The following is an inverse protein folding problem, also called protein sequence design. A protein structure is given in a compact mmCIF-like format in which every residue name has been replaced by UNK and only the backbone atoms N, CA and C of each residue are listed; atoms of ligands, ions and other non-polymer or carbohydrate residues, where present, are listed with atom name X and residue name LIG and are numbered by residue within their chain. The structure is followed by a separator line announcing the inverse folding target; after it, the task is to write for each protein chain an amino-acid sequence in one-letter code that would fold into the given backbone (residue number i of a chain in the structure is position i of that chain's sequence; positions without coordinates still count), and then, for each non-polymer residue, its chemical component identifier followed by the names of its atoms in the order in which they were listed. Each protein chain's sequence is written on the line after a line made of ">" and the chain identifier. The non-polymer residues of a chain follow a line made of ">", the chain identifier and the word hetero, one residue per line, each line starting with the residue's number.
data_IF_749951294328
#
_entry.id   IF_749951294328
#
_cell.length_a   1.000
_cell.length_b   1.000
_cell.length_c   1.000
_cell.angle_alpha   90.00
_cell.angle_beta   90.00
_cell.angle_gamma   90.00
#
_symmetry.space_group_name_H-M   'P 1'
#
loop_
_entity.id
_entity.type
_entity.pdbx_description
1 polymer ?
#
# COMPACT_ATOMS: atom_id res chain seq x y z
N UNK A 1 -7.73 20.30 0.22
CA UNK A 1 -7.37 18.91 1.15
C UNK A 1 -8.60 17.82 1.13
N UNK A 2 -8.81 16.78 0.31
CA UNK A 2 -9.80 15.95 0.70
C UNK A 2 -9.12 14.73 1.61
N UNK A 3 -9.76 14.93 3.04
CA UNK A 3 -9.41 14.06 4.09
C UNK A 3 -10.02 12.61 3.68
N UNK A 4 -8.68 11.62 3.50
CA UNK A 4 -9.12 10.08 3.22
C UNK A 4 -9.84 9.67 4.60
N UNK A 5 -10.78 8.71 3.90
CA UNK A 5 -11.36 8.00 5.48
C UNK A 5 -10.55 7.61 6.38
N UNK A 6 -10.70 6.67 7.39
CA UNK A 6 -9.89 6.00 8.49
C UNK A 6 -10.00 4.73 7.88
N UNK A 7 -9.13 3.81 7.93
CA UNK A 7 -8.75 2.66 7.51
C UNK A 7 -8.96 1.55 8.32
N UNK A 8 -9.37 2.06 9.79
CA UNK A 8 -9.84 1.18 10.60
C UNK A 8 -10.70 0.06 10.72
N UNK A 9 -11.49 -0.03 9.14
CA UNK A 9 -12.25 -1.32 8.95
C UNK A 9 -11.33 -1.80 7.94
N UNK A 10 -10.12 -2.27 7.50
CA UNK A 10 -9.38 -2.79 6.89
C UNK A 10 -8.73 -4.09 7.82
N UNK A 11 -9.27 -5.23 7.87
CA UNK A 11 -8.58 -5.97 8.68
C UNK A 11 -7.41 -6.77 7.93
N UNK A 12 -6.86 -6.22 9.55
CA UNK A 12 -5.19 -7.16 8.63
C UNK A 12 -5.18 -9.18 8.97
N UNK A 13 -4.79 -9.26 8.07
CA UNK A 13 -4.73 -10.76 7.90
C UNK A 13 -3.35 -11.81 8.53
N UNK A 14 -4.13 -12.70 9.02
CA UNK A 14 -2.89 -13.76 9.59
C UNK A 14 -2.19 -14.17 8.43
N UNK A 15 -1.09 -14.95 8.76
CA UNK A 15 -0.29 -15.99 7.88
C UNK A 15 -0.51 -17.12 7.01
N UNK A 16 -2.15 -17.24 6.50
CA UNK A 16 -2.40 -17.18 5.90
C UNK A 16 -2.27 -17.18 3.95
N UNK A 17 -1.62 -18.40 3.47
CA UNK A 17 -1.23 -17.59 1.68
C UNK A 17 -2.64 -17.38 0.86
N UNK A 18 -3.12 -16.51 0.76
CA UNK A 18 -4.44 -16.04 0.11
C UNK A 18 -3.86 -16.31 -1.39
N UNK A 19 -4.98 -16.88 -1.79
CA UNK A 19 -4.97 -16.62 -3.16
C UNK A 19 -4.49 -15.59 -4.23
N UNK A 20 -3.81 -15.61 -5.56
CA UNK A 20 -3.94 -14.77 -6.41
C UNK A 20 -4.39 -13.98 -6.68
N UNK A 21 -5.76 -14.61 -7.11
CA UNK A 21 -7.40 -13.14 -7.12
C UNK A 21 -7.43 -12.76 -5.74
N UNK A 22 -7.28 -13.36 -4.91
CA UNK A 22 -7.91 -12.43 -3.07
C UNK A 22 -6.54 -11.88 -3.19
N UNK A 23 -5.08 -11.75 -3.56
CA UNK A 23 -3.97 -10.73 -3.35
C UNK A 23 -4.53 -10.01 -4.30
N UNK A 24 -4.36 -9.83 -5.26
CA UNK A 24 -5.34 -8.81 -6.72
C UNK A 24 -6.23 -7.72 -5.67
N UNK A 25 -7.74 -8.28 -5.20
CA UNK A 25 -8.63 -7.82 -4.68
C UNK A 25 -8.01 -7.19 -3.83
N UNK A 26 -7.65 -7.46 -2.60
CA UNK A 26 -6.93 -6.66 -1.62
C UNK A 26 -6.09 -6.13 -1.96
N UNK A 27 -5.10 -5.89 -2.64
CA UNK A 27 -3.88 -4.99 -3.16
C UNK A 27 -4.62 -3.99 -3.70
N UNK A 28 -5.42 -4.27 -4.35
CA UNK A 28 -5.84 -2.72 -5.27
C UNK A 28 -6.58 -1.86 -4.30
N UNK A 29 -8.24 -2.78 -3.39
CA UNK A 29 -8.27 -2.08 -2.46
C UNK A 29 -7.52 -1.31 -1.80
N UNK A 30 -6.54 -1.90 -1.24
CA UNK A 30 -5.69 -1.24 -0.10
C UNK A 30 -5.07 0.02 -0.59
N UNK A 31 -4.64 0.19 -1.93
CA UNK A 31 -3.87 1.24 -2.53
C UNK A 31 -5.01 2.23 -2.88
N UNK A 32 -6.08 1.66 -3.23
CA UNK A 32 -7.02 2.83 -3.55
C UNK A 32 -7.76 3.85 -1.92
N UNK A 33 -7.62 2.95 -0.79
CA UNK A 33 -7.55 3.22 0.38
C UNK A 33 -6.85 4.31 0.57
N UNK A 34 -5.15 4.01 0.79
CA UNK A 34 -4.65 4.73 0.80
C UNK A 34 -3.92 6.08 0.33
N UNK A 35 -4.23 6.06 -0.77
CA UNK A 35 -4.08 6.65 -1.95
C UNK A 35 -5.04 7.87 -1.98
N UNK A 36 -6.19 7.82 -1.66
CA UNK A 36 -7.49 8.28 -1.95
C UNK A 36 -7.95 8.22 -3.22
N UNK A 37 -7.36 6.86 -4.80
CA UNK A 37 -7.75 6.70 -5.87
C UNK A 37 -8.45 6.07 -6.31
N UNK A 38 -8.95 6.06 -6.96
CA UNK A 38 -10.11 4.63 -7.51
C UNK A 38 -9.28 3.70 -7.38
N UNK A 39 -9.96 2.53 -7.21
CA UNK A 39 -9.27 0.98 -7.78
C UNK A 39 -8.57 0.58 -8.73
N UNK A 40 -9.31 1.28 -9.88
CA UNK A 40 -8.81 1.34 -11.10
C UNK A 40 -7.25 1.93 -10.99
N UNK A 41 -6.63 2.43 -10.28
CA UNK A 41 -5.42 2.88 -10.32
C UNK A 41 -4.22 2.08 -10.03
N UNK A 42 -4.52 1.01 -9.63
CA UNK A 42 -3.70 0.22 -9.69
C UNK A 42 -3.80 -0.83 -11.38
N UNK A 43 -4.57 -0.87 -11.63
CA UNK A 43 -4.35 -0.74 -13.31
C UNK A 43 -3.46 -0.06 -13.79
N UNK A 44 -3.75 1.09 -13.94
CA UNK A 44 -3.36 2.52 -14.61
C UNK A 44 -1.47 2.60 -14.00
N UNK A 45 -1.36 2.12 -13.10
CA UNK A 45 0.19 1.79 -12.46
C UNK A 45 0.43 0.84 -13.44
N UNK A 46 0.08 -0.30 -13.24
CA UNK A 46 0.31 -1.64 -13.52
C UNK A 46 0.89 -1.55 -15.55
N UNK A 47 -0.30 -0.63 -16.29
CA UNK A 47 0.14 -0.20 -17.48
C UNK A 47 1.56 0.71 -17.61
N UNK A 48 1.85 1.30 -16.67
CA UNK A 48 3.21 1.91 -16.97
C UNK A 48 4.41 1.02 -16.68
N UNK A 49 4.51 -0.36 -15.74
CA UNK A 49 5.41 -0.86 -15.23
C UNK A 49 5.55 -1.92 -15.58
N UNK A 50 4.43 -2.46 -16.34
CA UNK A 50 4.24 -4.05 -16.75
C UNK A 50 3.74 -4.96 -15.76
N UNK A 51 4.85 -6.50 -15.78
CA UNK A 51 4.73 -7.21 -14.63
C UNK A 51 5.28 -6.82 -13.16
N UNK A 52 6.21 -6.04 -13.32
CA UNK A 52 6.83 -5.51 -11.81
C UNK A 52 5.15 -4.47 -11.33
N UNK A 53 4.39 -3.92 -12.02
CA UNK A 53 3.33 -3.16 -11.37
C UNK A 53 2.39 -4.37 -10.20
N UNK A 54 2.15 -5.24 -11.64
CA UNK A 54 1.41 -6.37 -11.25
C UNK A 54 1.76 -7.24 -9.59
N UNK A 55 3.16 -6.71 -9.81
CA UNK A 55 4.01 -7.81 -8.61
C UNK A 55 3.32 -6.96 -7.13
N UNK A 56 3.83 -5.59 -7.30
CA UNK A 56 3.81 -4.70 -6.12
C UNK A 56 2.10 -4.30 -5.81
N UNK A 57 1.29 -4.68 -6.53
CA UNK A 57 0.00 -4.60 -6.25
C UNK A 57 -0.59 -6.11 -5.76
N UNK A 58 -0.28 -6.77 -6.14
CA UNK A 58 -0.50 -8.57 -5.73
C UNK A 58 0.41 -9.38 -4.44
N UNK A 59 1.41 -8.40 -4.43
CA UNK A 59 2.11 -9.12 -3.31
C UNK A 59 2.47 -8.02 -2.41
N UNK A 60 3.38 -6.99 -2.81
CA UNK A 60 3.44 -6.06 -1.87
C UNK A 60 2.00 -5.55 -1.20
N UNK A 61 0.73 -4.97 -1.87
CA UNK A 61 -0.16 -4.37 -1.45
C UNK A 61 -1.04 -5.73 -0.39
N UNK A 62 -1.20 -6.65 -1.71
CA UNK A 62 -2.59 -7.55 -1.32
C UNK A 62 -1.80 -8.77 -0.42
N UNK A 63 -0.30 -8.50 -0.08
CA UNK A 63 0.02 -9.74 1.03
C UNK A 63 0.72 -8.81 2.12
N UNK A 64 2.17 -8.23 1.67
CA UNK A 64 2.86 -7.68 2.85
C UNK A 64 2.11 -6.75 3.46
N UNK A 65 1.55 -5.72 2.54
CA UNK A 65 1.04 -4.57 3.56
C UNK A 65 -0.69 -5.24 4.45
N UNK A 66 -1.20 -6.33 4.29
CA UNK A 66 -2.30 -6.95 4.85
C UNK A 66 -1.67 -7.70 6.11
N UNK A 67 -0.62 -8.07 6.46
CA UNK A 67 -0.26 -8.83 7.69
C UNK A 67 -0.16 -7.95 8.88
N UNK A 68 -0.62 -8.80 9.84
CA UNK A 68 -0.75 -8.18 11.34
C UNK A 68 0.01 -7.99 12.28
N UNK A 69 1.55 -8.75 11.84
CA UNK A 69 2.66 -8.35 12.36
C UNK A 69 3.05 -7.02 12.71
N UNK A 70 2.72 -6.34 12.20
CA UNK A 70 3.70 -4.50 12.21
C UNK A 70 2.17 -4.01 11.41
N UNK A 71 1.61 -2.94 12.28
CA UNK A 71 0.57 -1.88 12.25
C UNK A 71 0.97 -1.29 10.66
N UNK A 72 0.59 -0.47 10.47
CA UNK A 72 0.54 -0.07 9.07
C UNK A 72 1.46 1.59 9.03
N UNK A 73 0.98 1.93 10.55
CA UNK A 73 1.66 2.90 10.59
C UNK A 73 3.34 2.56 11.04
N UNK A 74 3.79 1.82 11.49
CA UNK A 74 4.68 1.43 11.59
C UNK A 74 5.41 0.78 10.93
N UNK A 75 4.82 0.14 9.46
CA UNK A 75 5.01 0.22 8.09
C UNK A 75 5.56 0.87 7.72
N UNK A 76 4.66 1.82 7.53
CA UNK A 76 4.76 3.32 7.08
C UNK A 76 6.27 3.62 7.05
N UNK A 77 6.52 3.86 8.74
CA UNK A 77 8.11 4.48 9.07
C UNK A 77 9.23 3.75 8.64
N UNK A 78 8.95 2.39 8.28
CA UNK A 78 9.79 1.71 8.13
C UNK A 78 10.13 2.03 6.81
N UNK A 79 9.31 1.89 5.74
CA UNK A 79 9.52 1.97 4.38
C UNK A 79 9.72 3.76 3.85
N UNK A 80 9.47 4.38 4.62
CA UNK A 80 9.89 5.86 5.05
C UNK A 80 11.55 6.27 4.94
N UNK A 81 11.79 5.54 6.51
CA UNK A 81 13.45 5.39 6.35
C UNK A 81 14.03 4.68 5.87
N UNK A 82 13.70 3.81 5.80
CA UNK A 82 14.77 2.66 4.07
C UNK A 82 15.13 3.24 2.92
N UNK A 83 13.31 3.81 2.64
CA UNK A 83 13.54 4.85 0.99
C UNK A 83 14.51 6.17 1.48
N UNK A 84 14.18 7.03 2.62
CA UNK A 84 15.28 8.09 2.55
C UNK A 84 16.57 7.23 2.81
N UNK A 85 17.29 6.34 3.34
CA UNK A 85 18.50 6.09 3.76
C UNK A 85 19.07 5.91 1.98
N UNK A 86 18.22 5.07 1.17
CA UNK A 86 18.13 5.16 -0.25
C UNK A 86 18.34 6.47 -1.18
N UNK A 87 17.93 7.49 -0.57
CA UNK A 87 17.97 8.59 -1.85
C UNK A 87 16.96 8.35 -2.61
N UNK A 88 15.82 7.35 -2.53
CA UNK A 88 14.52 7.34 -3.59
C UNK A 88 13.28 8.47 -3.18
N UNK A 89 13.43 9.97 -3.51
CA UNK A 89 12.92 10.89 -3.04
C UNK A 89 11.27 10.60 -3.31
N UNK A 90 11.67 10.11 -4.75
CA UNK A 90 9.90 10.05 -5.55
C UNK A 90 9.28 9.20 -4.62
N UNK A 91 9.72 8.10 -4.48
CA UNK A 91 9.20 6.71 -3.17
C UNK A 91 8.82 7.41 -1.51
N UNK A 92 9.69 8.43 -1.54
CA UNK A 92 9.31 8.95 -0.01
C UNK A 92 8.03 9.89 -0.16
N UNK A 93 8.51 10.75 -1.22
CA UNK A 93 6.94 11.35 -1.95
C UNK A 93 5.76 10.71 -1.72
N UNK A 94 5.48 9.46 -2.99
CA UNK A 94 4.66 8.69 -2.70
C UNK A 94 4.32 8.06 -1.54
N UNK A 95 5.23 7.42 -0.58
CA UNK A 95 5.03 7.08 0.53
C UNK A 95 4.48 8.17 2.52
N UNK A 96 4.98 9.23 1.53
CA UNK A 96 4.49 10.52 2.63
C UNK A 96 2.93 10.94 2.17
N UNK A 97 3.26 10.56 0.70
CA UNK A 97 1.12 11.53 0.51
C UNK A 97 0.49 10.68 1.05
N UNK A 98 0.44 9.51 1.97
CA UNK A 98 -0.52 8.42 2.62
C UNK A 98 -0.28 7.82 3.90
N UNK A 99 1.06 8.76 4.49
CA UNK A 99 1.36 8.35 5.94
C UNK A 99 0.12 8.88 6.85
N UNK A 100 -0.79 10.02 6.84
CA UNK A 100 -1.45 10.27 7.48
C UNK A 100 -2.64 9.39 7.55
N UNK A 101 -3.34 8.88 6.42
CA UNK A 101 -4.21 8.04 6.43
C UNK A 101 -3.60 6.52 7.37
N UNK A 102 -2.37 6.00 6.94
CA UNK A 102 -2.34 5.31 8.23
C UNK A 102 -1.51 5.96 9.08
N UNK A 103 -1.74 6.94 9.92
CA UNK A 103 -1.85 7.39 11.32
C UNK A 103 -0.48 7.71 11.52
N UNK A 104 0.88 8.42 10.55
CA UNK A 104 2.06 9.01 11.01
C UNK A 104 1.21 10.83 11.20
N UNK A 105 1.99 11.26 11.77
CA UNK A 105 1.55 12.80 12.13
C UNK A 105 2.41 13.81 12.05
#
# INVERSE_FOLDING_TARGET
>A
MRANAPLEGLKERGTEMATHAERRKAGSELLAAMTGQPVGFASAAEQRTGAFGSFVVDYIFGQVWQGDELSRRDRNIVALAMLGALERLQAVQFHASFAPANGVT
#
